data_IF_541877351101
#
_entry.id   IF_541877351101
#
_cell.length_a   1.000
_cell.length_b   1.000
_cell.length_c   1.000
_cell.angle_alpha   90.00
_cell.angle_beta   90.00
_cell.angle_gamma   90.00
#
_symmetry.space_group_name_H-M   'P 1'
#
loop_
_entity.id
_entity.type
_entity.pdbx_description
1 polymer ?
#
# COMPACT_ATOMS: atom_id res chain seq x y z
N UNK A 1 -2.88 -26.20 -10.71
CA UNK A 1 -1.86 -25.79 -8.92
C UNK A 1 -0.49 -26.28 -8.83
N UNK A 2 0.20 -25.31 -7.77
CA UNK A 2 1.28 -24.69 -8.28
C UNK A 2 2.27 -26.23 -7.87
N UNK A 3 3.14 -26.98 -8.54
CA UNK A 3 4.27 -28.10 -8.50
C UNK A 3 4.81 -28.04 -6.69
N UNK A 4 5.30 -26.82 -6.68
CA UNK A 4 5.84 -26.75 -4.77
C UNK A 4 4.78 -26.99 -3.70
N UNK A 5 3.07 -26.52 -4.02
CA UNK A 5 2.18 -26.72 -3.21
C UNK A 5 1.98 -28.15 -2.96
N UNK A 6 2.51 -29.02 -4.57
CA UNK A 6 1.35 -30.33 -4.34
C UNK A 6 2.87 -30.92 -3.75
N UNK A 7 4.06 -30.68 -4.02
CA UNK A 7 5.12 -31.16 -3.14
C UNK A 7 4.68 -31.12 -1.46
N UNK A 8 4.81 -29.82 -1.37
CA UNK A 8 4.20 -29.76 0.31
C UNK A 8 3.34 -31.02 0.81
N UNK A 9 2.21 -31.65 -0.13
CA UNK A 9 0.61 -32.08 -0.11
C UNK A 9 1.21 -33.42 0.42
N UNK A 10 2.48 -33.87 -0.53
CA UNK A 10 3.35 -35.34 -0.15
C UNK A 10 3.60 -35.68 0.75
N UNK A 11 4.21 -34.28 1.64
CA UNK A 11 5.47 -34.61 2.35
C UNK A 11 4.21 -34.66 4.11
N UNK A 12 3.55 -33.54 4.04
CA UNK A 12 2.64 -33.88 5.04
C UNK A 12 1.62 -35.09 5.39
N UNK A 13 1.55 -35.54 4.14
CA UNK A 13 1.07 -36.71 3.93
C UNK A 13 2.06 -38.46 4.73
N UNK A 14 3.05 -38.07 4.96
CA UNK A 14 3.89 -38.71 5.81
C UNK A 14 3.56 -38.58 7.61
N UNK A 15 3.30 -38.41 7.87
CA UNK A 15 3.10 -37.68 9.04
C UNK A 15 1.61 -38.68 9.66
N UNK A 16 1.99 -39.79 10.51
CA UNK A 16 0.81 -40.33 10.87
C UNK A 16 -0.43 -39.54 11.77
N UNK A 17 -1.58 -39.75 11.81
CA UNK A 17 -2.52 -39.11 12.71
C UNK A 17 -2.16 -39.78 13.73
N UNK A 18 -2.64 -38.67 14.93
CA UNK A 18 -2.10 -39.06 16.65
C UNK A 18 -3.53 -39.50 16.82
N UNK A 19 -3.48 -40.23 17.62
CA UNK A 19 -4.69 -40.92 18.73
C UNK A 19 -4.93 -39.52 19.62
N UNK A 20 -5.58 -39.46 21.09
CA UNK A 20 -6.10 -38.59 21.55
C UNK A 20 -4.90 -39.28 22.84
N UNK A 21 -4.45 -40.49 22.94
CA UNK A 21 -3.49 -40.63 24.11
C UNK A 21 -2.58 -39.40 23.68
N UNK A 22 -1.34 -39.88 22.52
CA UNK A 22 -0.61 -39.47 21.48
C UNK A 22 -0.09 -37.89 21.89
N UNK A 23 -1.38 -37.22 21.47
CA UNK A 23 -1.32 -36.05 21.61
C UNK A 23 -1.37 -35.37 23.12
N UNK A 24 -2.02 -36.18 24.07
CA UNK A 24 -2.09 -36.22 25.61
C UNK A 24 -0.48 -36.18 26.19
N UNK A 25 0.22 -37.58 26.00
CA UNK A 25 1.52 -37.27 25.94
C UNK A 25 2.26 -36.32 25.63
N UNK A 26 2.15 -36.03 24.33
CA UNK A 26 3.49 -35.39 23.09
C UNK A 26 3.33 -33.87 24.05
N UNK A 27 2.26 -33.22 24.50
CA UNK A 27 1.92 -31.98 24.88
C UNK A 27 2.78 -32.01 26.27
N UNK A 28 1.94 -33.00 26.84
CA UNK A 28 3.12 -33.33 28.57
C UNK A 28 4.56 -33.36 28.21
N UNK A 29 5.19 -33.94 27.25
CA UNK A 29 6.65 -34.08 27.35
C UNK A 29 6.86 -32.67 26.79
N UNK A 30 6.11 -31.77 25.62
CA UNK A 30 6.31 -30.54 25.62
C UNK A 30 6.42 -29.48 26.51
N UNK A 31 5.52 -29.59 27.65
CA UNK A 31 5.65 -28.59 28.53
C UNK A 31 6.61 -29.20 29.44
N UNK A 32 7.42 -30.08 29.41
CA UNK A 32 8.77 -30.19 30.23
C UNK A 32 9.92 -30.16 29.27
N UNK A 33 9.91 -29.53 28.28
CA UNK A 33 11.00 -28.97 27.75
C UNK A 33 11.18 -30.02 26.54
N UNK A 34 10.25 -30.78 26.28
CA UNK A 34 10.82 -31.66 25.15
C UNK A 34 10.10 -30.70 23.49
N UNK A 35 11.27 -30.88 22.64
CA UNK A 35 10.89 -29.99 21.36
C UNK A 35 10.76 -30.67 20.33
N UNK A 36 10.92 -32.01 20.49
CA UNK A 36 10.84 -33.06 19.56
C UNK A 36 9.48 -33.02 19.31
N UNK A 37 8.74 -33.24 20.47
CA UNK A 37 7.79 -33.97 20.76
C UNK A 37 6.84 -32.62 20.39
N UNK A 38 6.94 -31.23 20.52
CA UNK A 38 6.32 -30.15 19.60
C UNK A 38 6.42 -30.16 18.33
N UNK A 39 7.70 -30.29 17.36
CA UNK A 39 7.95 -30.40 16.19
C UNK A 39 6.35 -31.53 15.49
N UNK A 40 6.93 -33.24 16.54
CA UNK A 40 5.60 -33.96 16.19
C UNK A 40 4.18 -33.95 16.14
N UNK A 41 3.79 -33.03 17.41
CA UNK A 41 2.41 -32.50 17.20
C UNK A 41 2.04 -31.50 16.36
N UNK A 42 2.74 -30.79 15.67
CA UNK A 42 2.55 -29.67 14.85
C UNK A 42 2.44 -30.62 13.26
N UNK A 43 3.61 -31.30 13.26
CA UNK A 43 3.65 -32.07 11.97
C UNK A 43 2.55 -32.81 11.63
N UNK A 44 2.11 -33.97 12.72
CA UNK A 44 0.91 -34.80 12.69
C UNK A 44 -0.16 -33.84 12.17
N UNK A 45 -0.30 -32.41 12.67
CA UNK A 45 -1.56 -32.05 12.82
C UNK A 45 -1.39 -30.80 11.57
N UNK A 46 -0.73 -31.20 10.27
CA UNK A 46 -0.35 -29.59 9.07
C UNK A 46 -1.36 -30.23 8.52
N UNK A 47 -2.31 -32.00 8.33
CA UNK A 47 -3.22 -31.94 7.77
C UNK A 47 -4.52 -31.17 8.40
N UNK A 48 -5.06 -30.95 9.31
CA UNK A 48 -5.76 -30.40 9.79
C UNK A 48 -6.29 -28.43 8.98
N UNK A 49 -4.84 -28.31 8.93
CA UNK A 49 -4.93 -26.85 8.91
C UNK A 49 -5.02 -26.78 6.72
N UNK A 50 -4.50 -27.35 6.41
CA UNK A 50 -4.95 -27.72 5.01
C UNK A 50 -6.11 -27.79 4.40
N UNK A 51 -6.87 -28.63 5.57
CA UNK A 51 -8.62 -29.37 5.82
C UNK A 51 -9.39 -27.71 5.50
N UNK A 52 -9.55 -27.09 6.69
CA UNK A 52 -9.78 -25.57 7.18
C UNK A 52 -9.52 -24.57 5.93
N UNK A 53 -8.19 -24.42 5.43
CA UNK A 53 -7.71 -23.14 4.39
C UNK A 53 -8.44 -23.64 3.56
N UNK A 54 -9.41 -24.95 3.15
CA UNK A 54 -9.66 -25.22 1.50
C UNK A 54 -11.37 -24.37 1.48
N UNK A 55 -11.81 -24.33 2.85
CA UNK A 55 -13.04 -23.51 3.22
C UNK A 55 -12.53 -21.56 2.88
N UNK A 56 -11.56 -21.03 2.48
CA UNK A 56 -11.56 -20.18 2.24
C UNK A 56 -11.12 -19.72 0.70
N UNK A 57 -11.34 -21.12 0.33
CA UNK A 57 -10.70 -20.84 -1.48
C UNK A 57 -11.22 -19.39 -2.31
N UNK A 58 -12.09 -18.58 -1.66
CA UNK A 58 -12.89 -17.65 -2.47
C UNK A 58 -11.89 -16.32 -2.12
N UNK A 59 -11.38 -16.33 -1.14
CA UNK A 59 -10.65 -15.10 -0.61
C UNK A 59 -9.30 -14.75 -1.81
N UNK A 60 -9.31 -13.48 -1.49
CA UNK A 60 -7.97 -13.10 -3.01
C UNK A 60 -6.52 -13.83 -2.54
N UNK A 61 -6.46 -14.53 -1.01
CA UNK A 61 -5.19 -15.34 -0.97
C UNK A 61 -4.98 -16.55 -1.93
N UNK A 62 -4.09 -17.26 -2.30
CA UNK A 62 -3.47 -18.60 -2.66
C UNK A 62 -3.59 -19.52 -1.93
N UNK A 63 -4.19 -20.61 -2.13
CA UNK A 63 -4.56 -21.81 -0.87
C UNK A 63 -2.62 -22.13 -0.36
N UNK A 64 -1.74 -21.80 -0.69
CA UNK A 64 -0.56 -21.79 -0.49
C UNK A 64 -0.37 -20.90 0.93
N UNK A 65 -0.79 -19.47 0.26
CA UNK A 65 -0.67 -18.65 1.59
C UNK A 65 -1.74 -18.67 2.59
N UNK A 66 -2.51 -18.95 2.81
CA UNK A 66 -3.79 -19.35 4.06
C UNK A 66 -3.19 -20.70 4.45
N UNK A 67 -2.55 -21.96 3.61
CA UNK A 67 -1.68 -22.56 4.79
C UNK A 67 -1.22 -22.22 5.52
N UNK A 68 -0.03 -21.49 5.09
CA UNK A 68 0.93 -20.59 5.43
C UNK A 68 0.76 -19.80 6.38
N UNK A 69 -0.52 -19.59 6.70
CA UNK A 69 -0.82 -18.10 7.80
C UNK A 69 -1.42 -19.29 8.92
N UNK A 70 -2.30 -20.32 8.25
CA UNK A 70 -3.15 -21.02 9.35
C UNK A 70 -1.98 -22.03 10.18
N UNK A 71 -1.03 -22.10 9.38
CA UNK A 71 0.69 -22.91 10.03
C UNK A 71 0.73 -21.98 11.23
N UNK A 72 0.82 -20.72 10.92
CA UNK A 72 1.30 -19.97 12.45
C UNK A 72 0.44 -20.17 13.62
N UNK A 73 -1.19 -20.26 12.87
CA UNK A 73 -2.38 -20.78 14.10
C UNK A 73 -2.18 -21.68 14.65
N UNK A 74 -1.47 -23.00 14.16
CA UNK A 74 -1.72 -24.12 14.79
C UNK A 74 -0.64 -23.70 15.30
N UNK A 75 1.05 -23.60 15.35
CA UNK A 75 2.35 -23.16 15.92
C UNK A 75 1.55 -22.58 17.23
N UNK A 76 0.77 -21.60 17.36
CA UNK A 76 -0.10 -20.93 18.36
C UNK A 76 -0.93 -21.77 19.21
N UNK A 77 -1.56 -22.59 18.28
CA UNK A 77 -2.86 -23.21 19.44
C UNK A 77 -1.65 -24.53 19.99
N UNK A 78 -0.51 -24.74 19.51
CA UNK A 78 0.57 -26.11 19.75
C UNK A 78 0.98 -25.40 21.29
N UNK A 79 1.41 -24.11 21.74
CA UNK A 79 1.54 -23.84 22.74
C UNK A 79 0.82 -23.15 23.67
N UNK A 80 -0.34 -23.42 23.47
CA UNK A 80 -1.61 -22.55 24.25
C UNK A 80 -2.21 -24.11 24.44
N UNK A 81 -2.01 -25.13 24.01
CA UNK A 81 -3.11 -26.02 23.89
C UNK A 81 -2.64 -26.89 25.77
N UNK A 82 -3.84 -26.82 26.76
CA UNK A 82 -3.52 -27.87 27.91
C UNK A 82 -4.40 -29.16 27.87
N UNK A 83 -3.48 -30.46 28.07
CA UNK A 83 -4.03 -31.76 27.87
C UNK A 83 -4.98 -31.73 29.13
N UNK A 84 -4.70 -30.90 30.40
CA UNK A 84 -5.15 -31.51 31.71
C UNK A 84 -7.08 -31.24 31.43
N UNK A 85 -7.22 -30.63 30.07
CA UNK A 85 -8.83 -30.30 30.21
C UNK A 85 -9.33 -31.16 29.49
N UNK A 86 -8.84 -32.54 29.03
CA UNK A 86 -9.33 -33.16 28.64
C UNK A 86 -10.25 -33.50 27.18
N UNK A 87 -9.70 -32.26 26.15
CA UNK A 87 -10.57 -32.34 24.65
C UNK A 87 -9.28 -32.76 24.10
N UNK A 88 -9.76 -32.69 22.67
CA UNK A 88 -9.10 -33.07 21.65
C UNK A 88 -8.23 -31.87 21.31
N UNK A 89 -7.21 -31.79 20.63
CA UNK A 89 -5.98 -30.73 20.24
C UNK A 89 -6.66 -30.57 18.88
N UNK A 90 -7.30 -31.24 18.10
CA UNK A 90 -7.84 -30.41 17.19
C UNK A 90 -9.06 -29.49 17.49
N UNK A 91 -9.49 -29.73 18.32
CA UNK A 91 -10.76 -28.96 19.19
C UNK A 91 -10.28 -27.01 19.20
N UNK A 92 -9.22 -27.47 19.91
CA UNK A 92 -8.30 -26.16 20.45
C UNK A 92 -7.46 -25.71 19.06
N UNK A 93 -7.36 -26.55 18.66
CA UNK A 93 -6.57 -25.66 17.67
C UNK A 93 -6.99 -25.06 16.37
N UNK A 94 -8.87 -25.63 16.12
CA UNK A 94 -9.12 -25.02 14.44
C UNK A 94 -9.31 -23.61 15.20
N UNK A 95 -10.11 -22.97 16.41
CA UNK A 95 -10.01 -21.54 16.35
C UNK A 95 -9.31 -20.54 16.16
N UNK A 96 -7.90 -20.89 16.63
CA UNK A 96 -6.48 -20.78 16.22
C UNK A 96 -6.00 -20.51 14.71
N UNK A 97 -6.57 -21.76 14.24
CA UNK A 97 -6.13 -21.75 13.00
C UNK A 97 -7.04 -20.78 11.76
N UNK A 98 -8.35 -20.62 12.21
CA UNK A 98 -9.64 -19.57 11.65
C UNK A 98 -9.25 -18.57 11.72
N UNK A 99 -9.05 -18.33 13.03
CA UNK A 99 -8.67 -16.85 13.34
C UNK A 99 -7.27 -16.21 12.41
N UNK A 100 -6.22 -17.13 12.57
CA UNK A 100 -4.77 -16.51 11.81
C UNK A 100 -5.60 -16.97 10.46
N UNK A 101 -5.65 -17.45 9.76
CA UNK A 101 -6.29 -17.32 8.33
C UNK A 101 -7.56 -16.23 8.49
N UNK A 102 -8.12 -15.84 8.94
CA UNK A 102 -9.38 -14.84 8.58
C UNK A 102 -8.54 -13.39 8.58
N UNK A 103 -7.56 -13.48 9.65
CA UNK A 103 -6.71 -12.12 9.90
C UNK A 103 -5.47 -11.92 9.03
N UNK A 104 -5.17 -12.87 8.42
CA UNK A 104 -4.36 -12.81 7.06
C UNK A 104 -4.93 -12.40 5.64
N UNK A 105 -6.44 -13.14 5.88
CA UNK A 105 -7.22 -12.43 4.58
C UNK A 105 -7.57 -10.82 5.24
N UNK A 106 -7.71 -10.59 6.00
CA UNK A 106 -8.34 -9.26 6.37
C UNK A 106 -7.30 -8.22 5.78
N UNK A 107 -5.98 -8.55 6.70
CA UNK A 107 -4.11 -7.92 6.52
C UNK A 107 -3.88 -7.75 5.04
N UNK A 108 -3.90 -8.94 4.33
CA UNK A 108 -2.94 -9.56 2.97
C UNK A 108 -3.78 -9.25 1.56
N UNK A 109 -5.19 -10.07 2.29
CA UNK A 109 -6.50 -10.20 0.69
C UNK A 109 -6.39 -9.17 -0.17
N UNK A 110 -5.68 -7.68 0.14
CA UNK A 110 -6.08 -6.81 -0.89
C UNK A 110 -4.28 -6.17 -1.24
N UNK A 111 -4.72 -5.63 -2.20
CA UNK A 111 -3.42 -4.64 -2.67
C UNK A 111 -3.61 -3.79 -1.98
N UNK A 112 -4.71 -2.98 -1.94
CA UNK A 112 -4.75 -1.57 -1.06
C UNK A 112 -5.13 -2.47 0.50
N UNK A 113 -4.67 -2.19 1.12
CA UNK A 113 -5.01 -2.59 2.60
C UNK A 113 -6.08 -1.78 3.16
N UNK A 114 -6.95 -2.28 3.66
CA UNK A 114 -8.24 -1.79 4.17
C UNK A 114 -8.46 -2.18 5.92
N UNK A 115 -8.42 -0.82 6.60
CA UNK A 115 -8.78 -1.32 8.04
C UNK A 115 -9.17 -2.63 8.45
N UNK A 116 -9.65 -3.14 10.07
CA UNK A 116 -10.15 -4.82 9.96
C UNK A 116 -11.73 -4.77 10.09
N UNK A 117 -11.64 -3.09 10.77
CA UNK A 117 -13.02 -2.68 11.39
C UNK A 117 -14.21 -2.25 9.78
N UNK A 118 -13.86 -1.55 8.81
CA UNK A 118 -14.01 -1.57 7.63
C UNK A 118 -14.57 -2.20 6.81
N UNK A 119 -13.35 -3.71 7.00
CA UNK A 119 -13.14 -5.19 6.60
C UNK A 119 -14.56 -6.12 6.81
N UNK A 120 -15.14 -5.36 8.11
CA UNK A 120 -16.18 -6.61 8.70
C UNK A 120 -17.37 -5.85 8.18
N UNK A 121 -17.50 -4.35 8.31
CA UNK A 121 -18.43 -3.67 7.70
C UNK A 121 -18.72 -4.11 6.11
N UNK A 122 -17.76 -4.24 5.42
CA UNK A 122 -17.95 -4.68 4.32
C UNK A 122 -18.51 -5.31 3.96
N UNK A 123 -17.84 -6.93 4.46
CA UNK A 123 -18.55 -7.98 4.58
C UNK A 123 -19.61 -8.30 5.08
N UNK A 124 -20.51 -7.63 5.98
CA UNK A 124 -21.90 -6.97 6.60
C UNK A 124 -22.47 -6.71 5.93
N UNK A 125 -22.35 -5.57 4.97
CA UNK A 125 -22.42 -5.04 3.34
C UNK A 125 -23.10 -6.05 2.74
N UNK A 126 -21.96 -6.91 2.12
CA UNK A 126 -22.22 -8.32 1.21
C UNK A 126 -23.38 -9.03 1.45
N UNK A 127 -23.38 -9.35 2.82
CA UNK A 127 -24.35 -10.25 3.19
C UNK A 127 -26.05 -9.44 3.28
N UNK A 128 -25.80 -8.10 3.61
CA UNK A 128 -27.27 -7.67 3.76
C UNK A 128 -27.67 -6.80 1.94
N UNK A 129 -26.81 -6.86 1.23
CA UNK A 129 -26.96 -7.00 -0.27
C UNK A 129 -27.93 -8.09 -0.79
N UNK A 130 -26.74 -8.85 -0.91
CA UNK A 130 -27.24 -10.59 -0.83
C UNK A 130 -28.96 -10.89 -0.49
N UNK A 131 -29.10 -10.42 0.92
CA UNK A 131 -30.61 -10.77 1.12
C UNK A 131 -31.56 -10.15 0.85
N UNK A 132 -31.28 -8.53 0.58
CA UNK A 132 -32.12 -8.24 -0.43
C UNK A 132 -32.34 -8.48 -2.00
N UNK A 133 -31.68 -8.39 -3.02
CA UNK A 133 -31.57 -9.40 -3.87
C UNK A 133 -31.73 -10.86 -4.36
N UNK A 134 -32.03 -11.17 -2.90
CA UNK A 134 -32.91 -12.61 -2.72
C UNK A 134 -34.35 -12.51 -2.70
N UNK A 135 -34.76 -11.27 -2.01
CA UNK A 135 -36.43 -11.16 -2.25
C UNK A 135 -36.58 -9.97 -3.32
N UNK A 136 -35.91 -10.04 -4.76
CA UNK A 136 -35.95 -9.32 -5.60
C UNK A 136 -36.53 -7.96 -5.84
N UNK A 137 -35.77 -7.50 -4.84
CA UNK A 137 -36.45 -5.47 -4.96
C UNK A 137 -34.57 -5.25 -5.05
N UNK A 138 -34.15 -4.17 -5.94
CA UNK A 138 -32.80 -3.80 -6.34
C UNK A 138 -32.69 -2.98 -4.75
N UNK A 139 -32.03 -3.09 -4.57
CA UNK A 139 -31.38 -2.71 -2.94
C UNK A 139 -31.04 -1.46 -3.07
N UNK A 140 -31.40 -0.35 -2.29
CA UNK A 140 -31.17 1.30 -2.24
C UNK A 140 -30.26 1.58 -1.34
N UNK A 141 -29.20 2.28 -1.46
CA UNK A 141 -28.80 2.68 -0.24
C UNK A 141 -28.75 3.30 1.25
N UNK A 142 -30.49 3.66 1.15
CA UNK A 142 -31.46 3.75 2.51
C UNK A 142 -31.52 2.59 3.05
N UNK A 143 -32.30 1.17 1.79
CA UNK A 143 -32.39 0.42 2.90
C UNK A 143 -30.94 -0.72 3.03
N UNK A 144 -30.03 -0.20 2.61
CA UNK A 144 -28.72 -1.34 3.60
C UNK A 144 -28.15 0.02 4.33
N UNK A 145 -28.67 1.22 4.50
CA UNK A 145 -28.30 2.10 5.62
C UNK A 145 -29.00 1.41 6.73
N UNK A 146 -30.32 1.21 7.01
CA UNK A 146 -30.97 0.92 7.60
C UNK A 146 -30.81 -0.50 8.05
N UNK A 147 -30.41 -1.58 7.36
CA UNK A 147 -30.02 -3.30 7.70
C UNK A 147 -28.77 -3.28 8.48
N UNK A 148 -28.01 -2.06 8.13
CA UNK A 148 -26.77 -1.93 9.11
C UNK A 148 -26.60 -1.28 10.00
N UNK A 149 -27.52 -0.09 10.34
CA UNK A 149 -27.65 0.79 11.14
C UNK A 149 -26.61 2.13 10.93
N UNK A 150 -26.02 2.11 9.64
CA UNK A 150 -24.84 3.20 9.90
C UNK A 150 -26.05 4.42 8.62
N UNK A 151 -25.65 5.69 8.80
CA UNK A 151 -25.48 6.26 7.50
C UNK A 151 -25.29 6.13 6.25
N UNK A 152 -26.42 6.81 5.26
CA UNK A 152 -26.08 6.97 4.28
C UNK A 152 -24.62 7.08 2.97
N UNK A 153 -24.34 7.95 4.30
CA UNK A 153 -23.12 8.73 3.35
C UNK A 153 -21.81 7.32 3.47
N UNK A 154 -22.19 7.00 4.56
CA UNK A 154 -21.19 5.48 4.89
C UNK A 154 -21.00 4.47 4.16
N UNK A 155 -22.65 4.40 3.41
CA UNK A 155 -22.49 3.40 2.63
C UNK A 155 -22.24 3.96 1.06
N UNK A 156 -22.16 4.72 1.17
CA UNK A 156 -21.52 5.51 -0.41
C UNK A 156 -20.28 5.14 -0.52
N UNK A 157 -19.54 5.40 0.88
CA UNK A 157 -18.20 5.20 1.56
C UNK A 157 -17.49 4.15 0.77
N UNK A 158 -18.13 3.17 1.49
CA UNK A 158 -18.37 1.55 1.44
C UNK A 158 -18.42 1.15 0.04
N UNK A 159 -19.28 1.76 -0.70
CA UNK A 159 -19.42 1.11 -2.27
C UNK A 159 -17.60 1.82 -2.53
N UNK A 160 -16.99 2.54 -2.59
CA UNK A 160 -15.66 2.76 -2.80
C UNK A 160 -14.71 1.72 -2.67
N UNK A 161 -14.74 1.24 -1.41
CA UNK A 161 -14.07 -0.04 -0.87
C UNK A 161 -14.07 -0.92 -1.87
N UNK A 162 -15.18 -1.78 -2.08
CA UNK A 162 -15.66 -2.32 -3.14
C UNK A 162 -14.75 -3.18 -4.46
N UNK A 163 -14.39 -1.85 -4.80
CA UNK A 163 -13.30 -1.93 -5.81
C UNK A 163 -12.70 -2.60 -5.99
N UNK A 164 -11.80 -3.85 -6.45
CA UNK A 164 -10.45 -4.43 -6.88
C UNK A 164 -9.74 -3.54 -7.42
N UNK A 165 -8.32 -3.50 -7.31
CA UNK A 165 -7.51 -3.48 -8.14
C UNK A 165 -7.93 -4.11 -9.56
N UNK A 166 -7.47 -3.55 -10.86
CA UNK A 166 -6.97 -4.07 -11.81
C UNK A 166 -5.67 -4.32 -12.31
N UNK A 167 -4.90 -5.77 -13.22
CA UNK A 167 -3.52 -5.55 -13.49
C UNK A 167 -4.12 -4.45 -14.62
N UNK A 168 -2.56 -3.65 -15.20
CA UNK A 168 -2.51 -2.86 -15.91
C UNK A 168 -1.45 -3.39 -17.25
N UNK A 169 -1.34 -4.79 -16.96
CA UNK A 169 -1.08 -5.66 -18.35
C UNK A 169 -2.34 -6.45 -18.67
N UNK A 170 -3.64 -6.25 -17.86
CA UNK A 170 -4.65 -6.67 -18.62
C UNK A 170 -5.13 -6.03 -19.85
N UNK A 171 -4.90 -7.09 -21.52
CA UNK A 171 -5.02 -6.63 -22.42
C UNK A 171 -6.48 -6.26 -22.85
N UNK A 172 -6.80 -5.10 -23.69
CA UNK A 172 -8.22 -4.36 -23.98
C UNK A 172 -9.03 -5.40 -24.53
N UNK A 173 -8.51 -6.52 -25.54
CA UNK A 173 -9.31 -7.23 -26.36
C UNK A 173 -8.53 -9.15 -26.27
N UNK A 174 -9.56 -9.66 -26.58
CA UNK A 174 -8.96 -10.96 -27.14
C UNK A 174 -7.96 -11.35 -27.76
N UNK A 175 -7.78 -10.80 -28.87
CA UNK A 175 -6.57 -10.33 -29.62
C UNK A 175 -5.74 -9.01 -29.89
N UNK A 176 -5.64 -8.21 -28.99
CA UNK A 176 -5.44 -6.79 -28.46
C UNK A 176 -3.96 -6.98 -28.26
N UNK A 177 -2.67 -6.74 -28.45
CA UNK A 177 -1.96 -6.48 -27.90
C UNK A 177 -1.36 -4.98 -26.91
N UNK A 178 -2.63 -4.24 -27.09
CA UNK A 178 -2.41 -3.03 -26.16
C UNK A 178 -3.47 -3.93 -24.97
N UNK A 179 -2.89 -2.74 -24.02
CA UNK A 179 -3.27 -3.14 -22.38
C UNK A 179 -3.71 -2.30 -21.78
N UNK A 180 -4.50 -2.13 -20.57
CA UNK A 180 -4.97 -1.12 -19.79
C UNK A 180 -3.61 0.07 -19.46
N UNK A 181 -2.72 -0.31 -19.09
CA UNK A 181 -1.70 0.47 -18.39
C UNK A 181 -1.37 1.53 -19.79
N UNK A 182 -1.45 1.01 -21.20
CA UNK A 182 -1.49 1.85 -22.72
C UNK A 182 -2.10 2.97 -22.40
N UNK A 183 -3.67 3.08 -21.75
CA UNK A 183 -4.45 4.03 -22.25
C UNK A 183 -4.30 4.44 -21.07
N UNK A 184 -3.45 4.82 -19.70
CA UNK A 184 -3.35 5.77 -18.94
C UNK A 184 -2.24 6.81 -19.42
N UNK A 185 -2.59 8.22 -19.61
CA UNK A 185 -2.01 9.08 -19.89
C UNK A 185 -0.51 9.22 -18.67
N UNK A 186 0.39 9.63 -19.33
CA UNK A 186 1.44 10.19 -18.02
C UNK A 186 0.74 11.87 -17.99
N UNK A 187 0.06 12.48 -16.76
CA UNK A 187 0.37 13.48 -16.42
C UNK A 187 1.36 14.29 -15.54
N UNK A 188 2.38 13.37 -15.06
CA UNK A 188 3.82 14.08 -14.76
C UNK A 188 4.59 14.58 -15.79
N UNK A 189 4.78 14.57 -16.79
CA UNK A 189 6.06 14.49 -17.71
C UNK A 189 5.11 15.75 -18.10
N UNK A 190 6.46 16.86 -18.55
CA UNK A 190 6.07 18.17 -19.06
C UNK A 190 5.83 17.90 -20.68
N UNK A 191 5.02 18.41 -20.95
CA UNK A 191 4.62 18.39 -22.73
C UNK A 191 5.83 19.19 -23.32
N UNK A 192 6.11 18.66 -24.74
CA UNK A 192 7.17 19.29 -25.20
C UNK A 192 6.47 21.52 -25.91
N UNK A 193 5.57 21.97 -25.65
CA UNK A 193 4.64 22.65 -25.38
C UNK A 193 5.15 23.39 -24.09
N UNK A 194 5.21 22.42 -23.15
CA UNK A 194 5.02 23.33 -21.57
C UNK A 194 6.30 23.31 -21.35
N UNK A 195 7.58 22.50 -21.88
CA UNK A 195 8.54 22.68 -21.61
C UNK A 195 9.39 23.75 -22.67
N UNK A 196 8.94 24.00 -23.71
CA UNK A 196 9.38 25.16 -24.53
C UNK A 196 8.79 26.77 -23.64
N UNK A 197 7.81 26.48 -23.42
CA UNK A 197 7.21 27.83 -23.29
C UNK A 197 8.14 28.18 -21.47
N UNK A 198 8.06 27.64 -20.76
CA UNK A 198 8.75 27.49 -19.34
C UNK A 198 10.55 27.70 -20.27
N UNK A 199 11.25 27.29 -20.60
CA UNK A 199 12.26 27.49 -21.61
C UNK A 199 12.36 28.80 -22.32
N UNK A 200 11.43 29.70 -23.17
CA UNK A 200 11.15 30.45 -23.20
C UNK A 200 11.03 31.52 -22.19
N UNK A 201 10.31 31.52 -21.35
CA UNK A 201 10.36 31.88 -20.20
C UNK A 201 11.41 32.78 -19.49
N UNK A 202 12.42 31.59 -19.49
CA UNK A 202 13.66 31.39 -18.54
C UNK A 202 14.62 31.97 -19.01
N UNK A 203 14.61 32.30 -20.45
CA UNK A 203 15.54 32.85 -21.46
C UNK A 203 15.26 34.39 -21.61
N UNK A 204 14.28 34.84 -21.28
CA UNK A 204 13.46 35.74 -21.48
C UNK A 204 13.57 36.75 -19.52
N UNK A 205 13.84 35.72 -18.77
CA UNK A 205 14.55 36.12 -17.61
C UNK A 205 15.89 36.30 -17.66
N UNK A 206 16.66 35.73 -18.36
CA UNK A 206 17.75 35.86 -18.11
C UNK A 206 18.26 37.13 -19.32
N UNK A 207 17.43 37.47 -20.86
CA UNK A 207 17.69 38.68 -21.11
C UNK A 207 17.48 40.30 -20.27
N UNK A 208 16.47 39.82 -19.21
CA UNK A 208 16.20 40.98 -18.28
C UNK A 208 17.15 41.31 -17.56
N UNK A 209 17.75 40.15 -16.61
CA UNK A 209 19.05 40.42 -15.59
C UNK A 209 19.77 41.18 -16.57
N UNK A 210 20.46 40.53 -17.73
CA UNK A 210 21.52 41.03 -18.41
C UNK A 210 21.71 42.87 -18.71
N UNK A 211 20.40 43.10 -18.63
CA UNK A 211 20.75 44.87 -18.20
C UNK A 211 21.19 45.43 -16.98
N UNK A 212 21.23 44.20 -15.96
CA UNK A 212 21.63 45.23 -14.55
C UNK A 212 22.76 44.58 -14.48
N UNK A 213 23.73 45.22 -13.76
CA UNK A 213 25.19 45.15 -13.00
C UNK A 213 25.45 43.34 -12.60
N UNK A 214 26.54 43.57 -12.88
CA UNK A 214 26.70 41.54 -12.75
C UNK A 214 26.65 41.36 -11.01
N UNK A 215 27.13 42.45 -10.13
CA UNK A 215 26.58 42.04 -8.71
C UNK A 215 25.01 41.93 -8.50
N UNK A 216 24.55 42.81 -9.12
CA UNK A 216 22.90 42.72 -8.95
C UNK A 216 22.33 41.49 -9.62
N UNK A 217 22.71 40.94 -10.69
CA UNK A 217 22.40 39.49 -11.01
C UNK A 217 23.10 38.23 -10.78
N UNK A 218 23.88 38.91 -10.12
CA UNK A 218 24.60 37.19 -9.03
C UNK A 218 23.33 36.64 -7.85
N UNK A 219 23.04 38.39 -7.22
CA UNK A 219 22.17 38.41 -5.93
C UNK A 219 20.71 37.45 -6.57
N UNK A 220 19.85 38.09 -7.66
CA UNK A 220 19.04 37.47 -8.23
C UNK A 220 19.19 36.45 -8.29
N UNK A 221 20.57 35.48 -9.57
CA UNK A 221 20.66 34.28 -9.74
C UNK A 221 20.58 33.37 -8.66
N UNK A 222 21.43 33.56 -7.56
CA UNK A 222 21.52 32.94 -6.40
C UNK A 222 20.08 32.98 -5.65
N UNK A 223 19.35 34.22 -5.43
CA UNK A 223 17.88 33.83 -4.20
C UNK A 223 17.31 33.21 -5.26
N UNK A 224 17.03 32.98 -6.27
CA UNK A 224 15.75 32.31 -7.25
C UNK A 224 16.43 31.25 -8.21
N UNK A 225 17.70 30.54 -7.84
CA UNK A 225 18.34 29.43 -8.49
C UNK A 225 18.04 29.75 -9.89
N UNK A 226 18.75 31.02 -11.00
CA UNK A 226 18.65 31.02 -12.26
C UNK A 226 19.59 30.89 -12.68
N UNK A 227 20.23 30.08 -13.29
CA UNK A 227 21.29 29.50 -13.94
C UNK A 227 20.81 29.74 -15.55
N UNK A 228 22.52 29.86 -16.00
CA UNK A 228 22.30 30.25 -17.48
C UNK A 228 23.00 29.61 -17.79
N UNK A 229 23.31 28.78 -18.91
CA UNK A 229 24.23 27.87 -19.66
C UNK A 229 26.10 28.40 -19.33
N UNK A 230 26.69 27.43 -18.63
CA UNK A 230 28.10 27.42 -18.15
C UNK A 230 28.14 28.57 -17.02
N UNK A 231 27.00 28.48 -16.34
CA UNK A 231 27.10 29.42 -15.29
C UNK A 231 27.79 28.44 -13.91
N UNK A 232 28.24 28.77 -12.98
CA UNK A 232 28.65 27.65 -11.77
C UNK A 232 27.41 27.73 -10.91
N UNK A 233 27.13 26.34 -10.87
CA UNK A 233 26.64 25.15 -9.79
C UNK A 233 26.18 25.87 -9.00
N UNK A 234 26.50 26.90 -8.22
CA UNK A 234 25.45 27.63 -7.25
C UNK A 234 24.50 28.36 -7.39
N UNK A 235 24.65 28.47 -8.80
CA UNK A 235 22.92 29.43 -9.39
C UNK A 235 22.17 28.50 -9.31
N UNK A 236 21.98 26.99 -9.51
CA UNK A 236 20.92 25.92 -9.94
C UNK A 236 20.22 25.78 -8.41
N UNK A 237 20.57 26.71 -7.36
CA UNK A 237 19.56 26.18 -6.08
C UNK A 237 19.39 27.28 -5.81
N UNK A 238 18.41 27.61 -4.80
CA UNK A 238 17.85 28.84 -3.87
C UNK A 238 18.69 29.07 -2.54
N UNK A 239 19.26 30.51 -3.03
CA UNK A 239 19.63 30.80 -1.08
C UNK A 239 19.15 31.40 -0.26
N UNK A 240 19.44 31.55 0.81
CA UNK A 240 18.78 32.55 1.71
C UNK A 240 19.51 33.75 1.37
N UNK A 241 18.70 34.95 1.86
CA UNK A 241 19.49 36.50 2.24
C UNK A 241 20.47 36.55 2.82
N UNK A 242 20.63 35.78 4.14
CA UNK A 242 22.07 35.70 5.07
C UNK A 242 23.34 34.83 4.20
N UNK A 243 22.98 33.65 3.42
CA UNK A 243 24.05 32.93 2.66
C UNK A 243 24.70 33.89 1.05
N UNK A 244 23.61 34.41 0.97
CA UNK A 244 23.74 35.93 -0.18
C UNK A 244 24.62 36.49 0.04
N UNK A 245 24.39 37.27 1.10
CA UNK A 245 25.36 38.06 2.45
C UNK A 245 26.96 37.73 2.53
N UNK A 246 27.12 36.45 2.61
CA UNK A 246 28.01 35.78 3.78
C UNK A 246 28.90 35.68 2.21
N UNK A 247 28.64 35.30 0.82
CA UNK A 247 29.27 35.16 -0.42
C UNK A 247 29.47 36.13 -1.32
N UNK A 248 28.70 37.29 -0.61
CA UNK A 248 29.02 38.83 -1.58
C UNK A 248 29.72 39.42 -0.33
N UNK A 249 29.25 39.30 0.48
CA UNK A 249 30.65 40.55 1.75
C UNK A 249 29.39 41.44 1.85
N UNK A 250 28.53 41.30 1.93
CA UNK A 250 27.82 42.37 2.41
C UNK A 250 26.33 42.03 3.45
N UNK A 251 25.96 42.51 3.84
CA UNK A 251 24.31 42.80 5.09
C UNK A 251 23.63 42.03 4.15
N UNK A 252 22.92 40.88 5.41
CA UNK A 252 21.57 40.25 4.74
C UNK A 252 20.66 41.58 4.43
N UNK A 253 20.24 42.96 4.98
CA UNK A 253 19.54 43.95 4.92
C UNK A 253 19.96 44.43 3.07
N UNK A 254 21.11 44.83 3.02
CA UNK A 254 21.25 45.02 1.71
C UNK A 254 21.11 44.30 0.74
N UNK A 255 21.23 43.33 0.99
CA UNK A 255 21.19 41.93 -0.18
C UNK A 255 19.48 42.11 -0.51
N UNK A 256 18.64 42.32 0.59
CA UNK A 256 17.20 42.58 0.63
C UNK A 256 16.20 43.75 0.02
N UNK A 257 17.59 45.35 0.43
CA UNK A 257 16.75 45.97 -0.63
C UNK A 257 17.62 46.04 -2.16
N UNK A 258 18.81 45.44 -2.11
CA UNK A 258 19.01 45.46 -3.66
C UNK A 258 17.95 44.32 -4.68
N UNK A 259 17.61 43.35 -4.07
CA UNK A 259 16.51 42.51 -4.29
C UNK A 259 15.04 43.04 -4.64
N UNK A 260 14.46 44.03 -3.92
CA UNK A 260 13.27 44.49 -3.98
C UNK A 260 13.36 45.56 -4.89
N UNK A 261 14.56 46.58 -5.02
CA UNK A 261 14.61 47.52 -6.12
C UNK A 261 14.56 46.94 -7.45
N UNK A 262 15.26 45.72 -7.88
CA UNK A 262 16.20 44.98 -8.97
C UNK A 262 14.61 44.04 -9.31
N UNK A 263 13.45 43.65 -8.50
CA UNK A 263 12.22 43.13 -8.84
C UNK A 263 11.39 43.95 -9.55
N UNK A 264 11.16 45.52 -8.44
CA UNK A 264 10.37 46.66 -9.08
C UNK A 264 10.88 47.09 -10.65
N UNK A 265 12.59 47.20 -10.83
CA UNK A 265 12.73 47.80 -12.48
C UNK A 265 12.53 46.01 -13.05
N UNK A 266 12.52 45.18 -12.76
CA UNK A 266 12.03 44.01 -13.88
C UNK A 266 10.98 43.59 -14.09
N UNK A 267 9.67 44.31 -13.12
CA UNK A 267 8.47 44.26 -13.65
C UNK A 267 8.38 45.59 -14.41
N UNK A 268 9.06 46.59 -14.59
CA UNK A 268 8.88 47.50 -15.48
C UNK A 268 9.43 47.28 -16.88
N UNK A 269 10.42 46.14 -16.59
CA UNK A 269 11.14 46.33 -18.17
C UNK A 269 10.52 44.78 -19.30
N UNK A 270 9.94 44.00 -18.06
CA UNK A 270 9.13 42.23 -18.57
C UNK A 270 8.06 43.14 -19.36
N UNK A 271 7.31 44.25 -19.29
CA UNK A 271 6.76 44.53 -20.44
C UNK A 271 6.99 45.20 -21.88
N UNK A 272 8.47 45.80 -21.84
CA UNK A 272 8.96 46.04 -23.05
C UNK A 272 10.24 44.91 -24.27
N UNK A 273 9.89 43.81 -23.32
CA UNK A 273 11.07 43.03 -23.88
C UNK A 273 10.23 41.73 -24.45
N UNK A 274 9.14 42.37 -25.24
CA UNK A 274 8.31 41.62 -25.88
C UNK A 274 8.40 41.67 -27.55
#
# INVERSE_FOLDING_TARGET
>A
MNTTFRKYLIEIGQYPLLTAKEETELAIAYRNGDGKAREKLINSNLRLVVNIAKNYKNSHLSIADLVSEGNLGLITAVDKYNPDLGYRFSTCATPWIKQAISKAITDKGRNIRIPAHIYQLLAKYRHALAELEADGEKATDEEIARKLNVETDKVKELKGWLYDTISLETPLGADSEETVGDMIADSHTETPYEYTEKQMIHNKILKVLDQFKPRTQSIIKLRYGIAADGDPDMYNYEHTLEEIGEILGITRERVRQIEKQTLAEMKLMWDRVN
#
